data_IF_377117079173
#
_entry.id   IF_377117079173
#
_cell.length_a   1.000
_cell.length_b   1.000
_cell.length_c   1.000
_cell.angle_alpha   90.00
_cell.angle_beta   90.00
_cell.angle_gamma   90.00
#
_symmetry.space_group_name_H-M   'P 1'
#
loop_
_entity.id
_entity.type
_entity.pdbx_description
1 polymer ?
#
# COMPACT_ATOMS: atom_id res chain seq x y z
N UNK A 1 1.51 8.64 1.30
CA UNK A 1 1.20 8.11 2.83
C UNK A 1 0.45 8.87 3.97
N UNK A 2 0.99 9.89 4.74
CA UNK A 2 0.59 10.61 5.60
C UNK A 2 -0.74 11.25 5.36
N UNK A 3 -1.15 12.09 3.88
CA UNK A 3 -2.26 12.08 3.55
C UNK A 3 -3.11 11.61 3.69
N UNK A 4 -2.98 10.02 3.08
CA UNK A 4 -3.95 9.02 3.39
C UNK A 4 -4.65 8.29 4.57
N UNK A 5 -3.47 8.28 5.40
CA UNK A 5 -4.01 8.22 7.01
C UNK A 5 -5.23 9.51 6.82
N UNK A 6 -4.71 10.92 7.35
CA UNK A 6 -5.50 11.52 7.19
C UNK A 6 -7.13 11.41 6.63
N UNK A 7 -6.91 11.09 5.16
CA UNK A 7 -8.31 10.64 4.65
C UNK A 7 -9.36 9.92 4.63
N UNK A 8 -8.57 8.57 5.23
CA UNK A 8 -9.13 6.98 5.55
C UNK A 8 -9.78 7.58 7.08
N UNK A 9 -8.89 8.16 7.58
CA UNK A 9 -9.22 8.23 9.05
C UNK A 9 -10.69 9.55 9.55
N UNK A 10 -10.97 10.55 8.12
CA UNK A 10 -11.75 11.34 8.67
C UNK A 10 -12.83 10.57 7.70
N UNK A 11 -12.81 9.64 6.73
CA UNK A 11 -14.14 8.88 6.35
C UNK A 11 -14.63 7.98 7.36
N UNK A 12 -13.50 7.90 7.94
CA UNK A 12 -14.43 6.61 9.05
C UNK A 12 -15.15 7.49 10.27
N UNK A 13 -14.81 8.81 10.20
CA UNK A 13 -15.56 9.71 11.42
C UNK A 13 -14.63 9.61 12.29
N UNK A 14 -12.90 9.63 12.81
CA UNK A 14 -12.64 8.88 13.80
C UNK A 14 -11.38 10.10 14.42
N UNK A 15 -11.11 10.28 15.40
CA UNK A 15 -10.88 11.23 15.98
C UNK A 15 -9.10 10.74 16.01
N UNK A 16 -8.40 11.92 16.23
CA UNK A 16 -6.52 11.22 16.18
C UNK A 16 -6.82 10.60 17.71
N UNK A 17 -7.31 10.88 19.02
CA UNK A 17 -7.48 10.29 19.61
C UNK A 17 -8.02 8.72 19.59
N UNK A 18 -9.22 8.67 19.18
CA UNK A 18 -9.40 7.50 18.99
C UNK A 18 -8.39 6.40 17.93
N UNK A 19 -7.27 6.39 17.19
CA UNK A 19 -6.46 5.95 15.96
C UNK A 19 -5.59 5.64 16.67
N UNK A 20 -4.91 6.97 17.58
CA UNK A 20 -3.80 6.50 18.65
C UNK A 20 -4.63 5.07 19.42
N UNK A 21 -5.37 5.38 20.43
CA UNK A 21 -6.24 3.80 21.05
C UNK A 21 -5.86 3.06 20.34
N UNK A 22 -6.61 2.66 19.25
CA UNK A 22 -6.90 1.71 18.27
C UNK A 22 -5.57 1.04 18.01
N UNK A 23 -4.08 2.08 17.99
CA UNK A 23 -3.31 1.52 17.42
C UNK A 23 -1.95 0.71 18.91
N UNK A 24 -2.55 1.89 19.83
CA UNK A 24 -1.87 0.97 21.26
C UNK A 24 -2.54 0.03 21.74
N UNK A 25 -3.72 -0.94 21.40
CA UNK A 25 -4.66 -1.72 21.33
C UNK A 25 -4.02 -2.66 20.34
N UNK A 26 -3.37 -2.60 19.73
CA UNK A 26 -2.54 -3.55 18.21
C UNK A 26 -1.09 -3.41 18.93
N UNK A 27 -0.39 -2.94 20.26
CA UNK A 27 0.71 -3.04 20.45
C UNK A 27 1.77 -1.72 19.56
N UNK A 28 1.23 -1.03 18.87
CA UNK A 28 2.10 0.31 18.68
C UNK A 28 1.58 1.56 19.28
N UNK A 29 2.34 1.64 20.60
CA UNK A 29 2.17 2.62 21.70
C UNK A 29 2.58 4.02 20.94
N UNK A 30 1.48 5.16 20.88
CA UNK A 30 1.71 6.54 20.82
C UNK A 30 1.05 7.56 21.15
N UNK A 31 1.83 8.85 21.14
CA UNK A 31 1.23 9.93 21.38
C UNK A 31 -0.06 10.59 20.78
N UNK A 32 -1.09 11.08 21.16
CA UNK A 32 -1.11 12.13 20.38
C UNK A 32 -0.60 12.87 19.64
N UNK A 33 -0.33 13.96 19.99
CA UNK A 33 0.84 14.96 18.91
C UNK A 33 1.87 14.33 18.36
N UNK A 34 2.86 13.29 18.74
CA UNK A 34 3.17 11.86 17.61
C UNK A 34 2.34 11.62 16.26
N UNK A 35 1.11 11.20 16.52
CA UNK A 35 0.69 10.96 15.68
C UNK A 35 -0.32 11.84 14.63
N UNK A 36 -0.53 13.63 15.09
CA UNK A 36 -0.90 14.52 14.47
C UNK A 36 0.53 14.92 13.23
N UNK A 37 2.06 14.70 14.13
CA UNK A 37 2.94 14.66 13.48
C UNK A 37 2.91 14.40 12.28
N UNK A 38 2.72 12.61 12.40
CA UNK A 38 2.63 11.90 11.43
C UNK A 38 1.61 12.52 9.97
N UNK A 39 0.65 12.67 10.61
CA UNK A 39 -0.49 13.15 9.79
C UNK A 39 -0.15 14.28 8.66
N UNK A 40 0.81 15.22 9.46
CA UNK A 40 1.15 16.58 8.95
C UNK A 40 2.57 15.84 8.21
N UNK A 41 3.10 14.85 7.99
CA UNK A 41 3.92 15.09 7.31
C UNK A 41 5.35 14.73 7.85
N UNK A 42 5.59 15.48 9.45
CA UNK A 42 6.76 16.11 10.16
C UNK A 42 7.78 14.53 10.79
N UNK A 43 6.70 13.63 10.71
CA UNK A 43 7.57 12.73 11.16
C UNK A 43 7.06 11.46 10.02
N UNK A 44 8.40 10.24 10.02
CA UNK A 44 8.41 9.24 9.09
C UNK A 44 7.55 8.23 9.59
N UNK A 45 7.05 7.59 9.06
CA UNK A 45 6.11 6.15 9.54
C UNK A 45 7.14 4.80 9.88
N UNK A 46 6.78 3.94 10.78
CA UNK A 46 7.73 2.63 10.37
C UNK A 46 6.75 1.68 10.00
N UNK A 47 7.02 0.52 9.72
CA UNK A 47 6.47 -0.63 8.68
C UNK A 47 5.14 -1.45 9.65
N UNK A 48 5.53 -1.10 11.07
CA UNK A 48 4.61 -1.81 11.92
C UNK A 48 3.37 -0.68 12.52
N UNK A 49 4.00 0.64 12.67
CA UNK A 49 2.79 1.69 12.41
C UNK A 49 1.76 1.41 11.16
N UNK A 50 2.24 1.53 10.08
CA UNK A 50 1.68 1.33 8.79
C UNK A 50 0.78 0.34 8.76
N UNK A 51 0.97 -1.01 9.43
CA UNK A 51 0.23 -2.51 9.25
C UNK A 51 -0.71 -1.78 10.36
N UNK A 52 -0.43 -1.48 11.36
CA UNK A 52 -1.11 -1.18 12.45
C UNK A 52 -2.56 -0.12 12.13
N UNK A 53 -2.10 0.40 11.34
CA UNK A 53 -3.27 1.74 10.91
C UNK A 53 -3.79 1.38 10.08
N UNK A 54 -3.05 0.38 8.87
CA UNK A 54 -4.45 -0.33 8.22
C UNK A 54 -4.99 -1.04 8.77
N UNK A 55 -4.72 -1.72 9.42
CA UNK A 55 -5.78 -3.12 10.47
C UNK A 55 -6.65 -1.96 11.02
N UNK A 56 -6.21 -0.68 11.86
CA UNK A 56 -7.30 0.06 12.66
C UNK A 56 -8.45 1.08 11.76
N UNK A 57 -7.76 1.39 10.70
CA UNK A 57 -8.67 1.71 9.68
C UNK A 57 -9.56 0.87 8.64
N UNK A 58 -9.55 -0.28 9.17
CA UNK A 58 -9.98 -1.07 7.94
C UNK A 58 -10.06 -1.20 6.42
N UNK A 59 -8.55 -1.22 6.19
CA UNK A 59 -8.14 -1.12 4.71
C UNK A 59 -6.67 -1.72 4.92
N UNK A 60 -5.85 -1.89 3.41
CA UNK A 60 -4.82 -2.67 3.05
C UNK A 60 -3.89 -1.89 3.53
N UNK A 61 -2.42 -2.19 3.60
CA UNK A 61 -1.13 -1.36 3.71
C UNK A 61 -1.32 -1.05 2.34
N UNK A 62 -1.74 -1.61 1.35
CA UNK A 62 -1.45 -1.16 -0.32
C UNK A 62 -2.20 -0.10 -0.73
N UNK A 63 -3.25 0.13 0.08
CA UNK A 63 -4.47 1.31 0.28
C UNK A 63 -3.71 2.45 1.13
N UNK A 64 -3.08 2.47 1.65
CA UNK A 64 -1.95 3.46 2.21
C UNK A 64 -0.66 4.22 1.65
N UNK A 65 -0.07 3.28 1.62
CA UNK A 65 0.78 2.88 0.34
C UNK A 65 0.61 4.05 -0.90
N UNK A 66 -0.51 3.50 -1.61
CA UNK A 66 -0.63 4.68 -2.76
C UNK A 66 -1.12 5.68 -2.98
N UNK A 67 -0.39 6.95 -3.37
CA UNK A 67 -1.29 8.20 -3.25
C UNK A 67 -2.76 8.04 -3.64
N UNK A 68 -3.13 9.31 -3.14
CA UNK A 68 -4.63 9.16 -3.71
C UNK A 68 -4.68 9.89 -5.22
N UNK A 69 -5.73 9.40 -6.11
CA UNK A 69 -5.30 9.68 -7.69
C UNK A 69 -6.66 9.32 -7.73
N UNK A 70 -6.81 10.58 -8.76
CA UNK A 70 -8.88 10.52 -9.22
C UNK A 70 -8.96 9.13 -10.13
N UNK A 71 -8.01 9.05 -11.24
CA UNK A 71 -8.51 8.24 -12.25
C UNK A 71 -6.75 7.09 -12.14
N UNK A 72 -7.17 6.01 -13.09
CA UNK A 72 -6.25 4.84 -13.09
C UNK A 72 -4.51 5.16 -13.73
N UNK A 73 -5.07 5.96 -14.77
CA UNK A 73 -4.17 6.91 -15.50
C UNK A 73 -3.09 7.98 -14.96
N UNK A 74 -4.05 8.55 -14.06
CA UNK A 74 -3.27 9.51 -13.19
C UNK A 74 -1.53 9.57 -12.48
N UNK A 75 -0.78 10.08 -13.06
CA UNK A 75 0.37 9.84 -12.48
C UNK A 75 0.71 10.33 -10.93
N UNK A 76 1.08 9.36 -10.51
CA UNK A 76 1.77 9.58 -8.78
C UNK A 76 3.04 9.37 -8.74
N UNK A 77 3.73 10.12 -7.56
CA UNK A 77 5.11 10.17 -7.22
C UNK A 77 5.35 9.26 -6.23
N UNK A 78 5.95 7.79 -6.71
CA UNK A 78 6.29 6.96 -5.07
C UNK A 78 7.94 7.60 -4.92
N UNK A 79 8.51 6.81 -4.33
CA UNK A 79 9.46 7.30 -3.26
C UNK A 79 10.77 6.95 -4.24
N UNK A 80 11.06 7.84 -5.23
CA UNK A 80 12.30 7.21 -6.31
C UNK A 80 11.81 7.08 -7.20
N UNK A 81 10.54 6.55 -8.16
CA UNK A 81 9.97 6.54 -9.43
C UNK A 81 8.39 7.20 -9.25
N UNK A 82 8.31 7.25 -10.36
CA UNK A 82 7.01 7.88 -10.94
C UNK A 82 6.34 6.54 -12.12
N UNK A 83 4.89 6.72 -11.69
CA UNK A 83 4.37 5.13 -12.35
C UNK A 83 2.86 6.28 -12.55
N UNK A 84 2.04 5.74 -13.49
CA UNK A 84 0.81 5.80 -13.00
C UNK A 84 0.17 4.78 -11.50
N UNK A 85 -1.08 5.38 -11.13
CA UNK A 85 -1.88 5.05 -10.44
C UNK A 85 -2.28 3.23 -10.21
N UNK A 86 -2.40 3.01 -11.42
CA UNK A 86 -2.59 1.23 -11.64
C UNK A 86 -1.60 0.50 -11.93
N UNK A 87 -0.02 1.20 -12.34
CA UNK A 87 0.89 0.78 -12.14
C UNK A 87 1.38 0.51 -10.86
N UNK A 88 1.48 1.61 -9.92
CA UNK A 88 1.35 1.70 -8.45
C UNK A 88 0.68 0.51 -7.58
N UNK A 89 -0.74 0.54 -8.30
CA UNK A 89 -0.97 -0.68 -7.54
C UNK A 89 -0.82 -2.31 -7.92
N UNK A 90 -0.58 -2.17 -9.42
CA UNK A 90 -0.26 -3.62 -9.63
C UNK A 90 0.94 -4.14 -9.07
N UNK A 91 1.98 -3.12 -8.79
CA UNK A 91 2.87 -3.41 -8.38
C UNK A 91 3.31 -3.92 -7.02
N UNK A 92 2.19 -2.94 -5.85
CA UNK A 92 2.74 -3.60 -4.43
C UNK A 92 1.66 -4.69 -4.36
N UNK A 93 0.40 -4.73 -5.47
CA UNK A 93 -0.22 -6.01 -5.06
C UNK A 93 0.33 -7.30 -5.61
N UNK A 94 1.70 -7.01 -6.24
CA UNK A 94 2.08 -8.26 -6.68
C UNK A 94 1.56 -8.88 -8.21
N UNK A 95 1.34 -7.89 -8.89
CA UNK A 95 0.22 -8.41 -10.16
C UNK A 95 1.29 -7.84 -11.41
N UNK A 96 1.89 -6.96 -11.01
CA UNK A 96 2.86 -6.51 -12.57
C UNK A 96 4.28 -6.00 -11.84
N UNK A 97 5.00 -5.58 -12.65
CA UNK A 97 6.74 -4.56 -12.57
C UNK A 97 6.22 -3.77 -12.34
N UNK A 98 6.77 -2.50 -11.60
CA UNK A 98 6.51 -1.28 -11.68
C UNK A 98 6.77 -0.52 -12.97
N UNK A 99 7.51 -0.75 -14.02
CA UNK A 99 8.07 -0.10 -14.99
C UNK A 99 7.50 -1.36 -15.96
N UNK A 100 6.73 -1.53 -16.91
CA UNK A 100 6.61 -2.08 -17.95
C UNK A 100 7.40 -2.80 -18.82
N UNK A 101 7.49 -3.87 -18.91
CA UNK A 101 8.71 -4.73 -19.95
C UNK A 101 8.97 -3.83 -21.46
N UNK A 102 9.53 -3.44 -21.47
CA UNK A 102 9.63 -2.41 -23.65
C UNK A 102 8.64 -3.45 -24.40
N UNK A 103 9.14 -4.71 -24.18
CA UNK A 103 8.42 -5.67 -25.66
C UNK A 103 6.74 -5.88 -24.83
N UNK A 104 6.13 -6.10 -25.82
CA UNK A 104 4.62 -6.40 -25.29
C UNK A 104 4.22 -7.89 -26.25
N UNK A 105 5.11 -8.46 -26.40
CA UNK A 105 5.13 -9.86 -26.84
C UNK A 105 5.27 -11.13 -26.09
N UNK A 106 4.96 -12.65 -26.55
CA UNK A 106 5.04 -13.37 -25.29
C UNK A 106 6.06 -13.42 -24.55
N UNK A 107 7.18 -12.90 -24.84
CA UNK A 107 8.46 -12.38 -23.63
C UNK A 107 8.17 -11.77 -22.31
N UNK A 108 7.33 -10.55 -23.09
CA UNK A 108 6.36 -9.70 -21.78
C UNK A 108 5.68 -11.07 -20.79
N UNK A 109 4.77 -11.76 -21.00
CA UNK A 109 4.17 -12.64 -20.06
C UNK A 109 4.52 -13.34 -19.66
N UNK A 110 6.22 -14.18 -20.57
CA UNK A 110 6.99 -14.98 -19.36
C UNK A 110 7.56 -14.62 -18.33
N UNK A 111 7.92 -12.98 -18.98
CA UNK A 111 8.43 -12.86 -17.95
C UNK A 111 7.85 -11.83 -16.53
N UNK A 112 6.54 -11.16 -16.74
CA UNK A 112 5.86 -11.08 -15.81
C UNK A 112 5.67 -12.01 -14.75
N UNK A 113 5.42 -13.37 -15.42
CA UNK A 113 5.42 -14.89 -15.07
C UNK A 113 6.69 -14.98 -13.79
N UNK A 114 7.42 -14.67 -14.29
CA UNK A 114 8.90 -15.37 -13.83
C UNK A 114 8.79 -13.70 -12.52
N UNK A 115 8.60 -13.17 -12.65
CA UNK A 115 9.06 -12.04 -11.84
C UNK A 115 7.51 -12.12 -10.58
N UNK A 116 6.17 -12.79 -11.11
CA UNK A 116 5.41 -13.08 -9.78
C UNK A 116 5.75 -14.20 -9.03
N UNK A 117 6.15 -15.39 -9.72
CA UNK A 117 6.81 -16.16 -8.92
C UNK A 117 8.14 -15.91 -7.56
N UNK A 118 8.78 -14.94 -8.24
CA UNK A 118 9.98 -14.56 -7.29
C UNK A 118 9.18 -13.78 -6.16
N UNK A 119 8.12 -12.91 -6.42
CA UNK A 119 7.77 -11.93 -5.83
C UNK A 119 6.28 -12.47 -4.84
N UNK A 120 6.11 -13.20 -4.84
CA UNK A 120 5.02 -14.27 -4.52
C UNK A 120 5.42 -15.20 -4.04
N UNK A 121 4.53 -15.29 -2.28
CA UNK A 121 4.81 -16.91 -1.49
C UNK A 121 4.75 -18.26 -2.53
N UNK A 122 5.29 -18.75 -1.84
CA UNK A 122 5.41 -20.41 -2.40
C UNK A 122 3.90 -21.09 -2.76
N UNK A 123 3.02 -20.31 -1.69
CA UNK A 123 1.68 -21.06 -0.98
C UNK A 123 0.86 -20.76 -1.82
N UNK A 124 0.87 -19.27 -2.89
CA UNK A 124 0.00 -18.50 -3.29
C UNK A 124 0.24 -19.32 -4.83
N UNK A 125 1.08 -19.66 -5.40
CA UNK A 125 1.03 -20.31 -6.69
C UNK A 125 0.47 -21.84 -6.39
N UNK A 126 0.53 -22.52 -5.15
CA UNK A 126 -0.26 -23.61 -5.35
C UNK A 126 -1.56 -23.99 -5.30
N UNK A 127 -2.49 -22.51 -4.82
CA UNK A 127 -3.49 -22.21 -4.76
C UNK A 127 -4.39 -21.57 -5.78
N UNK A 128 -4.08 -21.01 -7.09
CA UNK A 128 -4.21 -20.76 -8.48
C UNK A 128 -4.51 -22.21 -9.60
N UNK A 129 -3.12 -23.27 -9.35
CA UNK A 129 -3.22 -24.36 -10.30
C UNK A 129 -4.37 -25.52 -9.69
N UNK A 130 -4.88 -25.24 -8.54
CA UNK A 130 -5.93 -26.36 -8.15
C UNK A 130 -7.22 -26.26 -8.38
N UNK A 131 -7.15 -25.08 -9.28
CA UNK A 131 -8.84 -24.29 -9.55
C UNK A 131 -9.25 -24.64 -10.56
N UNK A 132 -8.97 -25.76 -11.77
CA UNK A 132 -9.25 -26.14 -12.87
C UNK A 132 -9.86 -27.36 -12.76
#
# INVERSE_FOLDING_TARGET
MARNLVRYRKQAELSQVDVVRMLTERGVPLSVPSYSAIENGGTRITVDLLVAAADALGVSPATLLIPHAEDMEAEVELTGAKATAVQAWRWITAQSPLKPLEDKGKRAEAEVRAWRYRVSPIWWGRGQDGDR
#
